data_IF_341867526578
#
_entry.id   IF_341867526578
#
_cell.length_a   1.000
_cell.length_b   1.000
_cell.length_c   1.000
_cell.angle_alpha   90.00
_cell.angle_beta   90.00
_cell.angle_gamma   90.00
#
_symmetry.space_group_name_H-M   'P 1'
#
loop_
_entity.id
_entity.type
_entity.pdbx_description
1 polymer ?
#
# COMPACT_ATOMS: atom_id res chain seq x y z
N UNK A 1 -2.95 10.77 -12.55
CA UNK A 1 -3.66 10.78 -12.60
C UNK A 1 -4.65 9.64 -12.98
N UNK A 2 -5.82 9.09 -12.82
CA UNK A 2 -6.50 8.04 -13.43
C UNK A 2 -7.35 9.02 -14.85
N UNK A 3 -6.67 7.72 -15.76
CA UNK A 3 -6.86 8.46 -17.22
C UNK A 3 -7.99 8.78 -17.54
N UNK A 4 -9.55 7.97 -16.91
CA UNK A 4 -10.60 8.04 -16.89
C UNK A 4 -11.32 8.86 -15.54
N UNK A 5 -10.83 10.06 -15.15
CA UNK A 5 -11.69 10.92 -14.60
C UNK A 5 -12.44 10.56 -13.27
N UNK A 6 -12.16 8.77 -12.86
CA UNK A 6 -12.46 8.84 -11.27
C UNK A 6 -12.83 6.70 -11.73
N UNK A 7 -13.40 6.84 -10.77
CA UNK A 7 -13.57 5.29 -10.41
C UNK A 7 -15.03 5.21 -10.07
N UNK A 8 -16.02 4.29 -11.11
CA UNK A 8 -17.66 4.27 -10.88
C UNK A 8 -17.83 3.33 -9.87
N UNK A 9 -19.20 3.48 -9.69
CA UNK A 9 -19.79 2.85 -8.02
C UNK A 9 -19.54 1.39 -8.24
N UNK A 10 -19.00 0.45 -7.46
CA UNK A 10 -19.87 -0.86 -7.46
C UNK A 10 -20.96 -1.26 -7.58
N UNK A 11 -21.48 -2.49 -8.44
CA UNK A 11 -22.66 -2.44 -8.93
C UNK A 11 -22.95 -3.99 -8.82
N UNK A 12 -21.81 -4.96 -9.01
CA UNK A 12 -21.86 -5.89 -8.99
C UNK A 12 -21.34 -6.88 -7.48
N UNK A 13 -22.58 -7.63 -7.25
CA UNK A 13 -22.26 -8.15 -5.90
C UNK A 13 -21.21 -9.39 -5.84
N UNK A 14 -20.85 -9.79 -7.40
CA UNK A 14 -19.64 -11.03 -8.05
C UNK A 14 -19.03 -10.41 -8.88
N UNK A 15 -17.70 -10.04 -8.52
CA UNK A 15 -17.01 -9.49 -9.65
C UNK A 15 -16.39 -10.48 -10.15
N UNK A 16 -16.25 -10.27 -11.72
CA UNK A 16 -15.86 -11.41 -12.50
C UNK A 16 -14.72 -10.85 -13.65
N UNK A 17 -13.38 -11.23 -12.52
CA UNK A 17 -11.91 -10.58 -13.17
C UNK A 17 -11.63 -10.96 -14.54
N UNK A 18 -12.50 -11.69 -15.47
CA UNK A 18 -12.75 -11.94 -16.99
C UNK A 18 -13.07 -10.98 -17.60
N UNK A 19 -14.59 -10.39 -17.22
CA UNK A 19 -15.32 -9.52 -17.73
C UNK A 19 -14.41 -8.20 -18.36
N UNK A 20 -14.70 -7.58 -19.30
CA UNK A 20 -14.25 -6.28 -19.87
C UNK A 20 -14.84 -4.99 -19.02
N UNK A 21 -14.29 -4.61 -18.65
CA UNK A 21 -14.45 -2.96 -17.88
C UNK A 21 -15.63 -2.52 -18.34
N UNK A 22 -17.04 -2.59 -17.45
CA UNK A 22 -18.27 -1.78 -17.81
C UNK A 22 -18.18 -0.21 -18.28
N UNK A 23 -18.98 -0.08 -19.50
CA UNK A 23 -18.59 1.17 -20.04
C UNK A 23 -19.39 2.24 -19.75
N UNK A 24 -19.38 2.17 -18.13
CA UNK A 24 -19.81 3.22 -17.70
C UNK A 24 -19.25 4.37 -17.56
N UNK A 25 -19.25 5.26 -17.74
CA UNK A 25 -18.72 6.66 -17.71
C UNK A 25 -18.78 7.50 -16.82
N UNK A 26 -19.57 7.44 -15.81
CA UNK A 26 -19.93 8.31 -14.68
C UNK A 26 -19.43 7.87 -13.27
N UNK A 27 -18.17 8.84 -12.86
CA UNK A 27 -17.09 8.24 -12.06
C UNK A 27 -18.24 8.55 -10.79
N UNK A 28 -18.13 8.07 -9.53
CA UNK A 28 -18.41 7.64 -8.04
C UNK A 28 -17.85 8.35 -7.12
N UNK A 29 -16.71 8.08 -7.10
CA UNK A 29 -15.12 8.66 -6.91
C UNK A 29 -14.25 9.39 -7.63
N UNK A 30 -13.41 10.33 -7.27
CA UNK A 30 -12.25 11.39 -7.92
C UNK A 30 -10.62 10.81 -6.88
N UNK A 31 -10.05 10.37 -7.39
CA UNK A 31 -8.58 10.94 -6.75
C UNK A 31 -8.08 12.08 -7.09
N UNK A 32 -7.19 12.99 -6.43
CA UNK A 32 -6.56 14.05 -6.83
C UNK A 32 -5.26 13.41 -7.59
N UNK A 33 -4.50 13.08 -6.62
CA UNK A 33 -3.65 12.34 -6.80
C UNK A 33 -3.21 11.33 -5.66
N UNK A 34 -2.08 10.66 -5.95
CA UNK A 34 -1.59 10.02 -4.53
C UNK A 34 -0.24 10.10 -4.23
N UNK A 35 0.20 9.85 -2.62
CA UNK A 35 1.38 9.93 -1.97
C UNK A 35 2.22 8.48 -2.37
N UNK A 36 3.25 8.47 -2.62
CA UNK A 36 4.50 7.06 -2.07
C UNK A 36 4.83 7.41 -0.87
N UNK A 37 5.38 6.45 -0.07
CA UNK A 37 6.43 6.25 0.81
C UNK A 37 7.22 5.07 0.78
N UNK A 38 8.93 5.78 1.03
CA UNK A 38 9.62 4.94 1.02
C UNK A 38 9.93 4.32 2.45
N UNK A 39 9.55 4.73 2.99
CA UNK A 39 9.38 4.08 5.00
C UNK A 39 8.24 3.72 5.37
N UNK A 40 8.69 2.63 6.38
CA UNK A 40 7.37 2.42 6.87
C UNK A 40 6.66 3.00 8.12
N UNK A 41 7.24 3.87 8.54
CA UNK A 41 7.14 5.02 9.39
C UNK A 41 6.89 6.00 8.76
N UNK A 42 6.92 6.58 7.58
CA UNK A 42 6.30 7.63 6.82
C UNK A 42 4.98 7.75 6.71
N UNK A 43 4.95 6.09 5.90
CA UNK A 43 3.68 5.30 5.16
C UNK A 43 3.08 5.33 6.77
N UNK A 44 3.36 4.72 8.14
CA UNK A 44 2.25 4.60 9.08
C UNK A 44 1.95 5.87 9.72
N UNK A 45 2.49 7.16 9.93
CA UNK A 45 2.05 8.01 10.01
C UNK A 45 1.43 8.93 9.77
N UNK A 46 0.18 7.93 8.35
CA UNK A 46 -0.32 8.44 7.79
C UNK A 46 -1.62 8.18 8.10
N UNK A 47 -1.43 6.68 8.73
CA UNK A 47 -2.99 5.99 8.84
C UNK A 47 -4.17 6.02 9.56
N UNK A 48 -3.12 7.20 10.61
CA UNK A 48 -4.86 7.97 11.61
C UNK A 48 -5.59 8.89 10.40
N UNK A 49 -5.10 9.21 9.18
CA UNK A 49 -6.13 9.71 8.22
C UNK A 49 -7.42 8.77 7.60
N UNK A 50 -6.14 7.41 6.76
CA UNK A 50 -7.18 6.29 6.27
C UNK A 50 -6.22 5.86 5.80
N UNK A 51 -6.95 4.39 5.59
CA UNK A 51 -5.87 3.12 5.24
C UNK A 51 -5.15 3.38 4.10
N UNK A 52 -3.90 2.48 4.17
CA UNK A 52 -2.67 2.82 3.21
C UNK A 52 -2.27 1.75 2.24
N UNK A 53 -2.69 1.61 0.89
CA UNK A 53 -2.27 0.67 0.26
C UNK A 53 -0.81 0.26 0.89
N UNK A 54 -0.41 -0.89 0.47
CA UNK A 54 1.15 -1.43 0.58
C UNK A 54 0.92 -2.87 -0.60
N UNK A 55 2.08 -3.20 -0.75
CA UNK A 55 2.78 -4.38 -0.86
C UNK A 55 3.74 -5.16 -0.09
N UNK A 56 2.65 -6.39 0.08
CA UNK A 56 3.16 -7.42 1.16
C UNK A 56 4.46 -8.44 0.34
N UNK A 57 5.01 -8.90 0.94
CA UNK A 57 5.66 -10.29 0.58
C UNK A 57 5.27 -11.31 1.33
N UNK A 58 5.15 -12.18 -0.02
CA UNK A 58 4.26 -13.68 -0.19
C UNK A 58 5.19 -14.53 0.22
N UNK A 59 5.17 -15.04 1.12
CA UNK A 59 5.70 -16.69 1.61
C UNK A 59 4.99 -17.94 1.71
N UNK A 60 5.11 -18.42 1.03
CA UNK A 60 4.50 -20.08 1.37
C UNK A 60 3.37 -20.25 2.57
N UNK A 61 4.06 -19.47 3.47
CA UNK A 61 3.15 -19.73 4.96
C UNK A 61 1.47 -19.05 5.13
N UNK A 62 1.93 -18.10 4.34
CA UNK A 62 0.54 -16.63 4.65
C UNK A 62 0.00 -17.90 4.56
N UNK A 63 -0.43 -18.76 3.80
CA UNK A 63 -1.84 -19.57 3.65
C UNK A 63 -2.00 -20.46 4.42
N UNK A 64 -0.99 -21.04 4.90
CA UNK A 64 -1.21 -21.76 6.12
C UNK A 64 -1.35 -21.87 7.66
N UNK A 65 -1.57 -20.36 7.77
CA UNK A 65 -1.51 -19.64 8.94
C UNK A 65 -3.07 -19.67 9.77
N UNK A 66 -3.05 -20.13 10.99
CA UNK A 66 -4.18 -19.92 11.97
C UNK A 66 -4.85 -18.59 11.71
N UNK A 67 -5.73 -18.68 11.59
CA UNK A 67 -6.88 -17.65 11.96
C UNK A 67 -5.98 -16.65 12.52
N UNK A 68 -5.45 -16.83 13.52
CA UNK A 68 -5.09 -15.81 14.72
C UNK A 68 -3.83 -15.38 14.65
N UNK A 69 -3.19 -16.20 13.87
CA UNK A 69 -1.85 -15.88 13.79
C UNK A 69 -0.78 -14.96 13.31
N UNK A 70 0.24 -13.96 13.66
CA UNK A 70 1.04 -13.04 13.01
C UNK A 70 2.07 -13.89 11.98
N UNK A 71 1.83 -13.27 10.90
CA UNK A 71 2.66 -13.21 9.49
C UNK A 71 3.81 -12.53 9.70
N UNK A 72 4.70 -14.25 10.08
CA UNK A 72 6.09 -13.37 10.20
C UNK A 72 6.73 -13.61 8.76
N UNK A 73 6.58 -14.00 7.96
CA UNK A 73 7.23 -14.34 6.40
C UNK A 73 7.92 -15.74 6.80
N UNK A 74 8.90 -15.69 6.48
CA UNK A 74 9.31 -17.52 5.82
C UNK A 74 10.34 -17.91 7.33
N UNK A 75 9.08 -18.56 8.12
CA UNK A 75 9.37 -19.11 9.15
C UNK A 75 9.95 -20.60 9.44
N UNK A 76 9.60 -21.48 8.09
CA UNK A 76 9.96 -22.57 7.97
C UNK A 76 10.78 -23.16 6.89
N UNK A 77 12.38 -23.89 6.76
CA UNK A 77 13.04 -24.17 6.03
C UNK A 77 12.80 -24.96 5.18
N UNK A 78 11.56 -24.77 4.20
CA UNK A 78 11.27 -25.25 2.86
C UNK A 78 10.50 -23.85 2.66
N UNK A 79 10.31 -22.75 3.08
CA UNK A 79 9.24 -21.68 2.37
C UNK A 79 10.31 -20.83 1.20
N UNK A 80 9.25 -20.24 0.68
CA UNK A 80 9.84 -19.88 -0.63
C UNK A 80 9.00 -18.72 -1.09
N UNK A 81 9.30 -17.31 -1.38
CA UNK A 81 8.79 -16.23 -2.13
C UNK A 81 7.66 -16.33 -3.13
N UNK A 82 7.12 -16.82 -2.81
CA UNK A 82 5.47 -16.56 -4.33
C UNK A 82 5.63 -15.26 -5.04
N UNK A 83 5.19 -13.87 -4.19
CA UNK A 83 5.85 -13.15 -4.97
C UNK A 83 5.01 -11.77 -3.99
N UNK A 84 4.57 -10.44 -5.07
CA UNK A 84 3.99 -9.58 -3.86
C UNK A 84 2.36 -9.41 -4.18
N UNK A 85 2.11 -9.46 -3.31
CA UNK A 85 0.77 -9.05 -3.03
C UNK A 85 -0.09 -7.85 -2.40
N UNK A 86 -0.98 -7.58 -3.04
CA UNK A 86 -1.69 -5.80 -2.69
C UNK A 86 -2.53 -6.06 -1.59
N UNK A 87 -2.54 -4.98 -0.36
CA UNK A 87 -3.10 -5.48 0.57
C UNK A 87 -3.64 -3.87 1.08
N UNK A 88 -4.12 -3.59 2.08
CA UNK A 88 -4.93 -2.36 2.38
C UNK A 88 -4.32 -2.54 4.00
N UNK A 89 -3.27 -1.39 4.37
CA UNK A 89 -2.96 -1.37 5.82
C UNK A 89 -4.25 -0.67 6.65
N UNK A 90 -4.83 -1.23 7.13
CA UNK A 90 -6.03 -0.12 8.29
C UNK A 90 -5.98 0.34 9.97
N UNK A 91 -5.20 -0.63 10.40
CA UNK A 91 -5.06 -0.06 11.77
C UNK A 91 -3.76 -0.81 12.39
N UNK A 92 -2.80 -0.22 13.05
CA UNK A 92 -2.08 -1.14 14.03
C UNK A 92 -2.51 -1.23 15.54
N UNK A 93 -1.93 -2.50 15.76
CA UNK A 93 -2.26 -3.34 16.91
C UNK A 93 -1.15 -3.71 17.52
N UNK A 94 -1.36 -3.41 19.29
CA UNK A 94 -0.55 -4.38 19.80
C UNK A 94 -1.39 -5.61 20.30
N UNK A 95 -0.56 -6.76 19.65
CA UNK A 95 -1.15 -7.87 20.04
C UNK A 95 -0.24 -9.34 20.41
N UNK A 96 -0.25 -9.93 21.20
CA UNK A 96 0.29 -11.26 21.65
C UNK A 96 1.93 -10.25 22.18
N UNK A 97 1.96 -9.32 22.50
CA UNK A 97 2.86 -8.14 23.78
C UNK A 97 4.02 -7.63 21.75
N UNK A 98 3.15 -7.79 20.43
CA UNK A 98 3.69 -6.90 19.50
C UNK A 98 3.31 -6.05 19.13
N UNK A 99 3.99 -5.10 18.28
CA UNK A 99 3.38 -4.52 17.61
C UNK A 99 2.75 -4.76 15.97
N UNK A 100 1.78 -4.68 15.55
CA UNK A 100 1.58 -5.70 14.56
C UNK A 100 0.21 -4.87 13.25
N UNK A 101 0.69 -4.97 11.89
CA UNK A 101 -0.24 -4.29 10.63
C UNK A 101 -1.18 -5.20 10.82
N UNK A 102 -2.34 -5.05 10.94
CA UNK A 102 -3.72 -5.26 10.52
C UNK A 102 -3.32 -4.79 8.95
N UNK A 103 -4.06 -5.76 8.62
CA UNK A 103 -4.17 -5.93 6.78
C UNK A 103 -5.25 -6.02 6.21
N UNK A 104 -5.92 -5.65 5.28
CA UNK A 104 -7.37 -6.29 4.48
C UNK A 104 -6.44 -6.91 3.52
N UNK A 105 -6.91 -7.84 2.63
CA UNK A 105 -6.51 -8.93 1.75
C UNK A 105 -8.03 -8.71 0.99
N UNK A 106 -7.83 -8.80 -0.76
CA UNK A 106 -9.08 -9.22 -1.38
C UNK A 106 -9.11 -10.99 -1.69
N UNK A 107 -8.87 -11.71 -1.01
CA UNK A 107 -9.21 -12.88 -1.13
C UNK A 107 -10.27 -13.85 -0.72
N UNK A 108 -10.92 -12.75 -0.66
CA UNK A 108 -12.65 -13.17 0.85
C UNK A 108 -12.44 -13.09 1.95
N UNK A 109 -13.62 -13.47 2.48
CA UNK A 109 -13.95 -13.53 4.47
C UNK A 109 -13.44 -14.93 4.54
N UNK A 110 -13.14 -16.12 3.77
CA UNK A 110 -12.85 -17.42 4.68
C UNK A 110 -11.28 -17.36 4.82
N UNK A 111 -10.73 -16.36 4.28
CA UNK A 111 -8.92 -16.41 4.20
C UNK A 111 -8.78 -15.39 5.79
N UNK A 112 -7.72 -15.99 6.21
CA UNK A 112 -7.26 -15.61 7.66
C UNK A 112 -8.40 -15.26 9.10
N UNK A 113 -7.99 -14.07 9.04
CA UNK A 113 -9.68 -14.16 9.92
C UNK A 113 -10.76 -12.58 9.44
N UNK A 114 -11.71 -13.47 9.09
CA UNK A 114 -13.02 -12.19 7.55
C UNK A 114 -12.16 -11.63 7.08
N UNK A 115 -11.26 -12.39 6.26
CA UNK A 115 -10.60 -11.32 5.45
C UNK A 115 -9.14 -10.61 5.25
N UNK A 116 -8.87 -10.40 6.81
CA UNK A 116 -7.54 -10.14 7.13
C UNK A 116 -6.40 -10.47 8.26
N UNK A 117 -5.31 -10.29 7.96
CA UNK A 117 -4.20 -11.11 8.72
C UNK A 117 -3.64 -9.62 9.28
N UNK A 118 -2.73 -10.20 10.63
CA UNK A 118 -1.96 -9.38 11.29
C UNK A 118 -0.75 -10.06 10.58
N UNK A 119 0.11 -8.34 10.40
CA UNK A 119 1.55 -8.77 9.84
C UNK A 119 2.44 -8.04 10.62
N UNK A 120 3.36 -8.71 10.97
CA UNK A 120 4.24 -8.59 12.04
C UNK A 120 5.13 -6.90 11.26
N UNK A 121 5.26 -6.51 12.17
CA UNK A 121 5.87 -4.75 11.64
C UNK A 121 7.89 -4.86 12.30
N UNK A 122 8.22 -5.95 12.64
CA UNK A 122 9.00 -6.18 13.23
C UNK A 122 10.00 -7.24 12.05
N UNK A 123 9.52 -8.17 11.95
CA UNK A 123 10.02 -8.68 10.70
C UNK A 123 10.26 -7.96 9.65
N UNK A 124 12.06 -7.80 9.21
CA UNK A 124 12.45 -7.69 8.04
C UNK A 124 13.36 -9.08 7.45
N UNK A 125 13.39 -8.83 5.92
CA UNK A 125 13.85 -9.21 4.98
C UNK A 125 15.13 -9.28 4.16
N UNK A 126 15.89 -9.91 3.77
CA UNK A 126 17.14 -9.38 2.68
C UNK A 126 16.93 -10.40 1.80
N UNK A 127 17.03 -10.01 0.83
CA UNK A 127 17.18 -10.61 -0.87
C UNK A 127 18.81 -10.71 -1.60
N UNK A 128 19.17 -11.77 -0.72
CA UNK A 128 20.76 -11.99 -0.73
C UNK A 128 20.89 -12.71 -2.26
N UNK A 129 19.79 -13.52 -3.07
CA UNK A 129 20.54 -13.95 -4.51
C UNK A 129 18.94 -14.34 -5.20
N UNK A 130 18.59 -14.52 -6.63
CA UNK A 130 17.51 -14.69 -7.17
C UNK A 130 18.06 -15.75 -8.34
N UNK A 131 17.62 -16.78 -9.29
CA UNK A 131 18.05 -17.60 -10.41
C UNK A 131 17.33 -16.54 -11.31
N UNK A 132 18.00 -16.53 -12.14
CA UNK A 132 18.12 -16.02 -13.57
C UNK A 132 16.56 -15.83 -14.61
N UNK A 133 15.60 -16.71 -14.11
CA UNK A 133 13.69 -16.89 -14.33
C UNK A 133 13.57 -15.58 -13.37
N UNK A 134 13.72 -15.78 -11.87
CA UNK A 134 13.09 -14.93 -11.28
C UNK A 134 13.92 -13.47 -10.78
N UNK A 135 14.98 -13.10 -11.88
CA UNK A 135 15.78 -12.11 -11.53
C UNK A 135 14.77 -10.32 -12.50
N UNK A 136 13.64 -11.21 -12.82
CA UNK A 136 12.91 -9.54 -13.58
C UNK A 136 11.97 -9.37 -12.29
N UNK A 137 11.36 -10.41 -11.75
CA UNK A 137 10.01 -10.14 -10.27
C UNK A 137 10.56 -9.77 -9.60
N UNK A 138 11.98 -9.97 -8.68
CA UNK A 138 12.19 -9.76 -7.79
C UNK A 138 12.90 -8.71 -7.46
N UNK A 139 12.40 -8.03 -6.51
CA UNK A 139 13.24 -6.50 -5.89
C UNK A 139 14.27 -6.94 -5.13
N UNK A 140 15.47 -6.14 -5.69
CA UNK A 140 16.70 -6.15 -4.81
C UNK A 140 16.86 -5.25 -3.40
N UNK A 141 16.99 -6.26 -1.96
CA UNK A 141 17.05 -5.20 -1.01
C UNK A 141 18.35 -4.84 -0.63
N UNK A 142 19.30 -4.00 -1.09
CA UNK A 142 20.86 -3.50 -0.06
C UNK A 142 20.75 -3.55 0.96
N UNK A 143 20.03 -3.23 2.06
CA UNK A 143 19.84 -3.74 3.48
C UNK A 143 18.18 -4.42 3.65
N UNK A 144 18.15 -4.80 5.27
CA UNK A 144 16.95 -5.81 5.64
C UNK A 144 15.72 -4.25 5.68
N UNK A 145 14.75 -5.29 4.71
CA UNK A 145 13.46 -4.27 4.37
C UNK A 145 12.37 -4.91 5.37
N UNK A 146 11.20 -4.11 5.60
CA UNK A 146 10.12 -4.51 6.22
C UNK A 146 9.30 -5.67 5.18
N UNK A 147 8.28 -6.48 5.98
CA UNK A 147 7.31 -7.29 5.07
C UNK A 147 6.62 -6.62 3.95
N UNK A 148 6.30 -5.44 4.48
CA UNK A 148 5.50 -4.36 3.89
C UNK A 148 6.12 -2.95 3.14
N UNK A 149 5.62 -3.17 2.31
CA UNK A 149 6.97 -2.04 1.29
C UNK A 149 5.69 -1.35 0.13
N UNK A 150 6.36 -0.52 -1.03
CA UNK A 150 5.39 -0.01 -1.84
C UNK A 150 4.51 1.01 -1.15
N UNK A 151 4.66 1.95 -0.38
CA UNK A 151 3.28 2.15 0.32
C UNK A 151 2.66 3.37 -0.24
N UNK A 152 1.68 3.32 -0.51
CA UNK A 152 0.66 4.29 -1.37
C UNK A 152 -0.36 4.99 -0.72
N UNK A 153 -0.82 6.28 -0.85
CA UNK A 153 -1.74 7.08 -0.18
C UNK A 153 -2.60 7.73 -1.07
N UNK A 154 -3.77 7.46 -1.17
CA UNK A 154 -4.49 8.07 -2.14
C UNK A 154 -5.06 9.68 -1.44
N UNK A 155 -5.08 10.68 -2.40
CA UNK A 155 -5.58 12.12 -2.00
C UNK A 155 -6.98 12.19 -2.53
N UNK A 156 -7.70 12.52 -1.71
CA UNK A 156 -9.50 12.84 -1.88
C UNK A 156 -9.50 13.79 -1.29
N UNK A 157 -10.46 15.10 -1.82
CA UNK A 157 -10.69 16.26 -1.13
C UNK A 157 -11.89 15.82 -0.25
N UNK A 158 -11.93 16.35 0.55
CA UNK A 158 -13.02 16.44 1.58
C UNK A 158 -13.91 17.46 0.67
N UNK A 159 -15.19 16.55 0.31
CA UNK A 159 -16.06 18.01 0.05
C UNK A 159 -16.64 18.57 1.09
N UNK A 160 -16.51 19.79 0.99
CA UNK A 160 -17.04 20.62 2.01
C UNK A 160 -18.02 20.55 2.45
N UNK A 161 -18.53 20.16 3.71
CA UNK A 161 -19.51 19.90 4.68
C UNK A 161 -20.28 20.88 4.32
N UNK A 162 -21.70 20.89 3.99
CA UNK A 162 -22.72 21.93 3.56
C UNK A 162 -22.44 22.84 5.21
N UNK A 163 -21.71 23.86 5.33
CA UNK A 163 -22.05 24.92 6.18
C UNK A 163 -23.13 25.59 6.49
N UNK A 164 -23.89 25.28 7.32
CA UNK A 164 -25.08 25.55 7.70
C UNK A 164 -26.15 24.89 7.59
N UNK A 165 -26.72 24.15 8.15
CA UNK A 165 -28.54 23.98 8.94
C UNK A 165 -27.80 24.62 10.64
N UNK A 166 -27.95 25.90 10.55
CA UNK A 166 -27.86 26.60 12.14
C UNK A 166 -29.54 27.11 12.22
N UNK A 167 -30.26 26.45 12.69
CA UNK A 167 -31.40 27.82 13.80
C UNK A 167 -32.41 26.34 14.32
N UNK A 168 -32.26 26.42 16.10
CA UNK A 168 -33.25 26.92 16.79
C UNK A 168 -33.98 25.74 17.54
N UNK A 169 -34.13 25.37 18.56
CA UNK A 169 -34.22 25.87 19.71
C UNK A 169 -33.98 25.44 20.90
N UNK A 170 -33.76 26.39 22.01
CA UNK A 170 -33.19 26.30 23.11
C UNK A 170 -34.39 25.93 23.92
N UNK A 171 -34.13 24.96 24.98
CA UNK A 171 -34.96 24.84 26.23
C UNK A 171 -33.95 25.06 27.39
N UNK A 172 -33.63 25.94 28.30
CA UNK A 172 -32.86 25.81 29.43
C UNK A 172 -33.49 25.85 30.79
N UNK A 173 -32.55 25.34 31.39
CA UNK A 173 -32.96 25.52 33.02
C UNK A 173 -31.42 25.41 33.49
N UNK A 174 -30.40 25.97 33.72
CA UNK A 174 -30.40 26.44 35.18
C UNK A 174 -29.85 25.50 36.10
N UNK A 175 -29.09 25.29 36.46
CA UNK A 175 -28.18 25.88 38.00
C UNK A 175 -26.59 25.47 37.08
N UNK A 176 -25.98 26.74 38.05
CA UNK A 176 -25.27 27.27 38.57
C UNK A 176 -24.67 26.81 40.24
N UNK A 177 -23.38 26.22 39.98
CA UNK A 177 -22.30 27.08 40.48
C UNK A 177 -20.75 26.78 39.69
N UNK A 178 -19.88 27.64 39.75
CA UNK A 178 -19.68 28.56 40.76
C UNK A 178 -18.18 27.77 41.32
N UNK A 179 -17.19 28.00 40.87
CA UNK A 179 -15.87 28.78 41.35
C UNK A 179 -14.79 28.79 40.23
N UNK A 180 -13.93 29.73 39.72
CA UNK A 180 -12.88 30.29 40.56
C UNK A 180 -11.57 29.58 40.91
N UNK A 181 -10.41 29.67 39.52
CA UNK A 181 -9.30 30.49 39.25
C UNK A 181 -8.49 30.13 38.20
N UNK A 182 -8.21 31.17 36.72
CA UNK A 182 -7.45 32.47 37.13
C UNK A 182 -6.31 31.95 37.22
N UNK A 183 -5.18 31.99 36.27
CA UNK A 183 -3.81 32.20 35.69
C UNK A 183 -3.57 32.29 34.59
N UNK A 184 -3.17 33.07 33.90
CA UNK A 184 -2.92 33.36 32.83
C UNK A 184 -1.21 33.53 32.55
N UNK A 185 -0.64 32.58 32.02
CA UNK A 185 0.62 33.03 31.27
C UNK A 185 1.29 32.98 29.84
N UNK A 186 1.55 34.32 29.40
CA UNK A 186 1.56 34.36 28.03
C UNK A 186 3.05 34.11 28.15
N UNK A 187 3.94 33.52 27.29
CA UNK A 187 5.43 34.03 27.22
C UNK A 187 5.01 33.44 25.21
N UNK A 188 5.52 34.81 24.86
CA UNK A 188 5.56 35.06 23.56
C UNK A 188 7.00 34.65 23.17
N UNK A 189 7.52 33.79 22.37
CA UNK A 189 9.02 33.66 21.47
C UNK A 189 8.81 33.51 20.08
N UNK A 190 8.93 35.04 19.55
CA UNK A 190 9.50 35.34 18.48
C UNK A 190 11.13 34.81 18.23
N UNK A 191 10.78 33.76 17.29
CA UNK A 191 12.31 33.50 16.26
C UNK A 191 12.09 33.89 14.88
N UNK A 192 12.46 34.51 14.41
CA UNK A 192 12.44 34.86 12.82
C UNK A 192 13.45 34.15 11.72
N UNK A 193 13.62 33.68 11.16
CA UNK A 193 14.52 32.84 10.12
C UNK A 193 14.15 32.08 9.15
N UNK A 194 13.93 31.06 8.11
CA UNK A 194 13.72 32.38 6.66
C UNK A 194 13.37 30.96 5.74
N UNK A 195 12.83 31.54 4.81
CA UNK A 195 12.31 30.09 3.68
C UNK A 195 13.54 30.34 2.81
N UNK A 196 13.54 29.01 2.49
CA UNK A 196 14.24 28.80 0.79
C UNK A 196 13.31 28.24 0.47
N UNK A 197 13.05 29.05 -0.67
CA UNK A 197 12.25 29.02 -2.41
C UNK A 197 12.65 27.81 -3.27
N UNK A 198 11.71 27.90 -3.75
CA UNK A 198 11.48 26.47 -4.60
C UNK A 198 12.89 26.38 -5.81
N UNK A 199 12.65 25.00 -6.23
CA UNK A 199 13.82 24.83 -7.69
C UNK A 199 15.25 24.59 -7.57
N UNK A 200 15.27 23.05 -7.61
CA UNK A 200 16.56 22.51 -8.50
C UNK A 200 16.12 21.16 -8.69
N UNK A 201 15.55 21.22 -10.27
CA UNK A 201 15.49 20.02 -10.96
C UNK A 201 16.46 19.48 -11.03
N UNK A 202 16.44 18.12 -10.79
CA UNK A 202 17.06 16.88 -11.42
C UNK A 202 16.72 15.99 -12.42
N UNK A 203 16.66 15.93 -13.96
CA UNK A 203 16.53 15.63 -14.45
C UNK A 203 17.28 14.26 -14.69
N UNK A 204 16.76 13.18 -14.33
CA UNK A 204 17.34 11.99 -14.87
C UNK A 204 16.75 11.35 -15.85
N UNK A 205 17.49 11.99 -17.20
CA UNK A 205 17.50 10.56 -18.36
C UNK A 205 17.98 9.64 -18.13
N UNK A 206 17.48 8.79 -18.61
CA UNK A 206 18.55 7.34 -18.82
C UNK A 206 19.52 7.43 -19.98
N UNK A 207 20.66 7.59 -19.76
CA UNK A 207 21.93 6.86 -20.45
C UNK A 207 21.83 5.63 -20.69
N UNK A 208 21.30 5.69 -22.05
CA UNK A 208 21.61 4.92 -23.07
C UNK A 208 23.19 4.23 -22.86
N UNK A 209 23.57 3.16 -22.45
CA UNK A 209 25.12 2.83 -22.68
C UNK A 209 25.06 1.63 -23.78
N UNK A 210 25.11 2.15 -24.66
CA UNK A 210 25.91 1.27 -26.06
C UNK A 210 25.77 -0.54 -25.82
N UNK A 211 25.12 -1.03 -26.72
CA UNK A 211 25.14 -2.22 -27.96
C UNK A 211 27.20 -2.68 -27.69
N UNK A 212 26.92 -3.74 -27.64
CA UNK A 212 28.34 -4.48 -27.97
C UNK A 212 27.62 -5.71 -28.48
N UNK A 213 27.86 -5.47 -29.92
CA UNK A 213 27.47 -6.32 -30.75
C UNK A 213 27.78 -7.61 -30.74
N UNK A 214 27.03 -8.46 -31.32
CA UNK A 214 26.99 -10.37 -31.51
C UNK A 214 26.40 -10.26 -32.20
N UNK A 215 27.04 -10.56 -33.71
CA UNK A 215 27.14 -11.30 -34.92
C UNK A 215 25.24 -11.98 -34.88
N UNK A 216 25.03 -12.38 -36.85
CA UNK A 216 23.85 -12.73 -36.73
C UNK A 216 24.19 -14.55 -37.32
N UNK A 217 23.53 -15.22 -36.36
CA UNK A 217 23.72 -16.53 -36.58
C UNK A 217 22.30 -16.98 -36.95
N UNK A 218 21.67 -16.96 -37.88
CA UNK A 218 21.36 -18.42 -39.33
C UNK A 218 20.10 -19.04 -39.03
N UNK A 219 19.04 -19.13 -39.42
CA UNK A 219 17.57 -19.26 -40.02
C UNK A 219 18.08 -20.98 -40.21
N UNK A 220 17.73 -21.70 -39.67
CA UNK A 220 17.58 -23.33 -39.88
C UNK A 220 16.68 -23.61 -39.42
N UNK A 221 15.30 -23.57 -40.16
CA UNK A 221 14.36 -24.29 -40.96
C UNK A 221 13.91 -25.61 -40.42
N UNK A 222 13.13 -26.04 -39.74
CA UNK A 222 12.07 -27.51 -40.33
C UNK A 222 12.84 -29.11 -40.14
N UNK A 223 12.88 -29.60 -39.00
CA UNK A 223 12.97 -31.42 -39.38
C UNK A 223 12.23 -31.95 -38.78
N UNK A 224 11.27 -32.37 -39.50
CA UNK A 224 10.22 -33.22 -39.49
C UNK A 224 10.66 -34.32 -38.83
N UNK A 225 10.13 -35.03 -37.97
CA UNK A 225 9.85 -36.54 -37.20
C UNK A 225 9.95 -37.57 -38.28
N UNK A 226 10.85 -38.08 -38.01
CA UNK A 226 10.93 -39.74 -38.57
C UNK A 226 10.69 -40.48 -37.87
N UNK A 227 9.64 -41.21 -37.44
CA UNK A 227 9.47 -42.64 -36.64
C UNK A 227 10.49 -43.73 -37.15
N UNK A 228 10.77 -44.70 -36.23
CA UNK A 228 11.63 -45.75 -36.95
C UNK A 228 10.60 -46.50 -35.95
N UNK A 229 9.87 -47.41 -36.90
CA UNK A 229 9.23 -48.47 -36.55
C UNK A 229 9.52 -50.09 -37.35
N UNK A 230 10.25 -51.21 -37.04
CA UNK A 230 10.13 -52.31 -37.72
C UNK A 230 10.40 -52.70 -38.77
#
# INVERSE_FOLDING_TARGET
MLNHGGVPKERDVEFDCNEDHPADPEPNITINSYLTFDTLEEALAQLRKQPIGASLLEFSELWNLKKDAIYYGPTEADSYLLGYHGVDIVDIQFYNNEVVALCKFSNGTHVGRDGYFRVSLGTRYMMIGCDEKSAETVRPTPTPEPLLCNFIFPVIHETPKPEGEGEGEGEGEGEGEGEGEGEAEKQELKRKRGEPTHERKRRCTPKRQNLRRRRPFHDHGDKKKKQISG
#
